data_IF_163747781814
#
_entry.id   IF_163747781814
#
_cell.length_a   1.000
_cell.length_b   1.000
_cell.length_c   1.000
_cell.angle_alpha   90.00
_cell.angle_beta   90.00
_cell.angle_gamma   90.00
#
_symmetry.space_group_name_H-M   'P 1'
#
loop_
_entity.id
_entity.type
_entity.pdbx_description
1 polymer ?
#
# COMPACT_ATOMS: atom_id res chain seq x y z
N UNK A 1 -16.58 -34.08 18.21
CA UNK A 1 -15.99 -33.03 18.04
C UNK A 1 -16.30 -32.16 16.47
N UNK A 2 -16.78 -31.10 16.11
CA UNK A 2 -17.57 -30.87 15.12
C UNK A 2 -16.13 -30.36 14.08
N UNK A 3 -15.94 -31.02 13.38
CA UNK A 3 -14.89 -30.18 12.27
C UNK A 3 -15.74 -28.61 11.40
N UNK A 4 -14.65 -27.68 12.14
CA UNK A 4 -15.54 -26.57 11.64
C UNK A 4 -14.50 -26.53 10.23
N UNK A 5 -15.52 -25.92 9.19
CA UNK A 5 -14.82 -26.17 7.80
C UNK A 5 -15.34 -24.69 7.00
N UNK A 6 -14.36 -24.29 6.58
CA UNK A 6 -14.93 -22.94 5.52
C UNK A 6 -16.06 -23.84 4.34
N UNK A 7 -17.35 -22.97 4.43
CA UNK A 7 -18.08 -22.81 3.66
C UNK A 7 -18.00 -22.47 1.90
N UNK A 8 -18.28 -23.06 0.95
CA UNK A 8 -18.48 -22.06 0.04
C UNK A 8 -19.21 -20.82 -0.02
N UNK A 9 -19.91 -20.75 0.42
CA UNK A 9 -20.68 -19.52 0.76
C UNK A 9 -19.96 -17.85 1.53
N UNK A 10 -19.02 -18.85 2.85
CA UNK A 10 -18.35 -18.11 3.50
C UNK A 10 -17.13 -17.58 2.80
N UNK A 11 -16.42 -18.34 2.03
CA UNK A 11 -15.41 -17.94 1.20
C UNK A 11 -15.68 -16.80 -0.09
N UNK A 12 -16.98 -16.69 -0.24
CA UNK A 12 -17.21 -16.22 -1.14
C UNK A 12 -17.58 -14.90 -0.86
N UNK A 13 -17.91 -14.71 0.32
CA UNK A 13 -18.35 -13.32 1.25
C UNK A 13 -17.05 -13.02 1.97
N UNK A 14 -15.93 -13.69 2.03
CA UNK A 14 -14.56 -13.09 2.28
C UNK A 14 -13.68 -12.35 0.69
N UNK A 15 -14.10 -12.76 -0.04
CA UNK A 15 -13.65 -12.62 -1.53
C UNK A 15 -14.27 -11.77 -1.78
N UNK A 16 -15.27 -11.61 -1.69
CA UNK A 16 -16.02 -10.46 -1.91
C UNK A 16 -15.88 -9.14 -1.96
N UNK A 17 -15.82 -9.21 0.01
CA UNK A 17 -15.45 -8.39 0.59
C UNK A 17 -14.23 -8.07 0.47
N UNK A 18 -13.03 -9.00 0.25
CA UNK A 18 -11.63 -8.25 -0.11
C UNK A 18 -11.44 -7.20 -1.34
N UNK A 19 -12.74 -7.95 -2.52
CA UNK A 19 -12.44 -6.99 -3.54
C UNK A 19 -12.99 -5.15 -3.47
N UNK A 20 -14.01 -5.83 -3.03
CA UNK A 20 -14.34 -4.03 -1.91
C UNK A 20 -13.39 -2.73 -1.29
N UNK A 21 -12.53 -3.61 -1.21
CA UNK A 21 -11.53 -3.16 -0.61
C UNK A 21 -10.23 -2.84 -0.93
N UNK A 22 -10.29 -3.64 -1.97
CA UNK A 22 -8.95 -3.56 -2.89
C UNK A 22 -7.99 -4.16 -2.28
N UNK A 23 -8.05 -5.16 -1.28
CA UNK A 23 -7.23 -6.25 -0.69
C UNK A 23 -7.42 -7.54 -1.44
N UNK A 24 -6.00 -8.21 -1.27
CA UNK A 24 -6.23 -9.77 -1.64
C UNK A 24 -6.03 -10.59 -0.34
N UNK A 25 -6.83 -11.72 -0.20
CA UNK A 25 -6.81 -12.67 0.41
C UNK A 25 -6.09 -13.86 0.02
N UNK A 26 -5.02 -14.61 1.37
CA UNK A 26 -4.48 -15.80 1.83
C UNK A 26 -5.68 -16.50 2.13
N UNK A 27 -5.98 -17.89 1.97
CA UNK A 27 -6.56 -18.77 3.26
C UNK A 27 -6.09 -20.09 3.45
N UNK A 28 -5.25 -20.15 4.33
CA UNK A 28 -5.05 -21.62 4.59
C UNK A 28 -6.16 -22.53 5.26
N UNK A 29 -6.77 -23.72 4.07
CA UNK A 29 -7.48 -24.64 4.12
C UNK A 29 -7.51 -25.66 5.69
N UNK A 30 -6.17 -25.43 5.74
CA UNK A 30 -5.64 -26.60 6.81
C UNK A 30 -6.01 -26.24 8.15
N UNK A 31 -5.29 -24.26 8.89
CA UNK A 31 -5.62 -24.10 9.85
C UNK A 31 -6.53 -22.97 9.76
N UNK A 32 -7.52 -22.83 8.71
CA UNK A 32 -8.80 -22.15 8.99
C UNK A 32 -8.32 -20.31 8.87
N UNK A 33 -7.27 -20.24 8.61
CA UNK A 33 -6.58 -18.74 9.15
C UNK A 33 -6.59 -17.83 7.80
N UNK A 34 -7.11 -16.44 7.61
CA UNK A 34 -7.30 -16.35 6.59
C UNK A 34 -6.25 -14.92 7.07
N UNK A 35 -5.68 -14.27 6.11
CA UNK A 35 -4.51 -13.48 5.81
C UNK A 35 -4.82 -12.31 4.61
N UNK A 36 -5.33 -11.38 5.45
CA UNK A 36 -5.71 -10.06 4.61
C UNK A 36 -4.14 -9.40 4.30
N UNK A 37 -3.94 -9.00 3.00
CA UNK A 37 -2.94 -8.21 2.26
C UNK A 37 -3.41 -6.89 1.76
N UNK A 38 -3.48 -5.88 2.49
CA UNK A 38 -3.71 -4.29 1.69
C UNK A 38 -3.43 -3.85 0.90
N UNK A 39 -3.49 -3.55 -0.15
CA UNK A 39 -3.23 -2.94 -1.06
C UNK A 39 -2.48 -3.63 -2.42
N UNK A 40 -2.63 -4.85 -2.74
CA UNK A 40 -2.33 -5.59 -3.88
C UNK A 40 -2.89 -5.00 -5.39
N UNK A 41 -4.10 -4.68 -4.95
CA UNK A 41 -4.97 -3.94 -5.98
C UNK A 41 -5.45 -2.99 -5.89
N UNK A 42 -4.97 -1.79 -5.08
CA UNK A 42 -4.84 -0.08 -5.81
C UNK A 42 -4.01 -0.28 -6.96
N UNK A 43 -4.84 -0.01 -8.02
CA UNK A 43 -3.69 0.56 -9.06
C UNK A 43 -3.80 2.02 -8.08
N UNK A 44 -2.34 2.08 -8.03
CA UNK A 44 -1.75 3.43 -8.13
C UNK A 44 -1.82 4.25 -9.39
N UNK A 45 -3.03 4.98 -8.99
CA UNK A 45 -3.21 5.75 -10.31
C UNK A 45 -1.86 5.99 -10.96
N UNK A 46 -1.06 6.06 -11.60
CA UNK A 46 0.56 6.92 -12.10
C UNK A 46 0.18 8.44 -12.42
N UNK A 47 -1.04 9.18 -12.01
CA UNK A 47 -1.36 10.36 -11.87
C UNK A 47 -2.10 10.89 -11.09
N UNK A 48 -1.97 10.75 -9.73
CA UNK A 48 -2.28 10.92 -8.75
C UNK A 48 -1.39 12.64 -8.57
N UNK A 49 -1.38 13.32 -9.17
CA UNK A 49 -0.48 14.72 -9.16
C UNK A 49 1.03 13.97 -8.58
N UNK A 50 2.00 14.72 -9.19
CA UNK A 50 2.98 15.26 -8.99
C UNK A 50 3.35 16.33 -7.96
N UNK A 51 2.26 16.19 -6.95
CA UNK A 51 2.93 17.12 -6.01
C UNK A 51 4.12 17.06 -5.32
N UNK A 52 4.92 17.65 -5.42
CA UNK A 52 6.58 17.64 -5.30
C UNK A 52 6.11 17.97 -3.77
N UNK A 53 7.10 17.14 -3.30
CA UNK A 53 7.01 17.11 -1.92
C UNK A 53 7.60 18.12 -1.33
N UNK A 54 5.74 18.51 -0.53
CA UNK A 54 6.34 20.02 -0.15
C UNK A 54 7.63 20.16 0.44
N UNK A 55 8.17 20.91 0.17
CA UNK A 55 9.87 21.56 0.77
C UNK A 55 10.20 21.53 2.17
N UNK A 56 10.73 20.61 2.93
CA UNK A 56 10.70 20.41 4.01
C UNK A 56 11.49 21.81 4.27
N UNK A 57 10.66 22.67 5.68
CA UNK A 57 11.60 23.56 5.67
C UNK A 57 12.74 23.62 6.56
N UNK A 58 13.84 22.97 6.21
CA UNK A 58 15.39 23.08 6.73
C UNK A 58 15.68 24.07 7.23
N UNK A 59 15.38 24.61 8.31
CA UNK A 59 15.57 25.91 9.29
C UNK A 59 16.76 25.70 9.75
N UNK A 60 17.82 25.42 9.49
CA UNK A 60 18.90 25.78 9.97
C UNK A 60 19.85 24.93 9.58
N UNK A 61 21.20 25.53 8.41
CA UNK A 61 22.52 24.92 7.84
C UNK A 61 22.87 24.76 6.41
N UNK A 62 22.57 26.01 5.66
CA UNK A 62 24.05 26.21 5.05
C UNK A 62 23.42 27.31 4.14
N UNK A 63 23.97 29.37 4.63
CA UNK A 63 23.81 30.20 3.54
C UNK A 63 24.85 30.02 2.34
N UNK A 64 23.81 30.18 1.53
CA UNK A 64 24.17 29.77 -0.01
C UNK A 64 25.63 30.26 -0.59
N UNK A 65 26.50 29.40 -0.20
CA UNK A 65 27.82 29.68 -0.60
C UNK A 65 27.44 29.96 -2.36
N UNK A 66 27.51 31.20 -2.79
CA UNK A 66 28.44 32.36 -4.31
C UNK A 66 29.78 31.43 -4.41
N UNK A 67 29.46 30.00 -4.89
CA UNK A 67 31.12 29.48 -5.73
C UNK A 67 31.11 30.15 -6.91
N UNK A 68 31.70 30.74 -7.59
CA UNK A 68 31.82 31.31 -8.73
C UNK A 68 32.93 30.44 -9.64
N UNK A 69 31.91 29.93 -10.73
CA UNK A 69 32.45 28.96 -11.41
C UNK A 69 33.01 30.43 -12.52
N UNK A 70 34.52 30.09 -12.46
CA UNK A 70 35.12 31.17 -13.57
C UNK A 70 34.85 30.46 -14.79
N UNK A 71 34.74 31.36 -15.85
CA UNK A 71 34.85 31.00 -17.31
C UNK A 71 36.39 31.19 -17.38
N UNK A 72 36.75 29.76 -18.06
CA UNK A 72 38.01 30.35 -19.18
C UNK A 72 36.98 28.83 -20.44
#
# INVERSE_FOLDING_TARGET
MTRAAFRQADMERIFRAAKSQGMAVSIDIKTLVVTAIPAIHKPDGIDASSEAPGMIRTGNGAPYGKENWDED
#
